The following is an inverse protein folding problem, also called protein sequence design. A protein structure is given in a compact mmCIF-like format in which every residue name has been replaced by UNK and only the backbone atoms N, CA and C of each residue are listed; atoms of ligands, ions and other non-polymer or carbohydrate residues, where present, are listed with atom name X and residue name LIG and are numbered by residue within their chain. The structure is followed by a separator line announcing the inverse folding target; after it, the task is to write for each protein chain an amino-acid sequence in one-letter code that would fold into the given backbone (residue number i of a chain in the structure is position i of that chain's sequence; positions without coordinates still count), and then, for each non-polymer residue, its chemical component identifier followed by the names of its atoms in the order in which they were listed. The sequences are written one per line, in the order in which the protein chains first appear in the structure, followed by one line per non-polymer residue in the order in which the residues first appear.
data_IF_917797087066
#
_entry.id   IF_917797087066
#
_cell.length_a   1.000
_cell.length_b   1.000
_cell.length_c   1.000
_cell.angle_alpha   90.00
_cell.angle_beta   90.00
_cell.angle_gamma   90.00
#
_symmetry.space_group_name_H-M   'P 1'
#
loop_
_entity.id
_entity.type
_entity.pdbx_description
1 polymer ?
#
# COMPACT_ATOMS: atom_id res chain seq x y z
N UNK A 1 -45.00 -25.25 36.22
CA UNK A 1 -43.49 -24.93 35.38
C UNK A 1 -43.68 -24.26 34.83
N UNK A 2 -42.27 -23.01 34.56
CA UNK A 2 -42.16 -22.08 33.88
C UNK A 2 -40.77 -22.45 33.27
N UNK A 3 -40.93 -21.69 32.30
CA UNK A 3 -39.44 -21.86 31.14
C UNK A 3 -38.63 -20.48 31.06
N UNK A 4 -36.92 -20.60 31.22
CA UNK A 4 -36.53 -19.50 30.75
C UNK A 4 -36.58 -19.42 29.23
N UNK A 5 -36.14 -17.86 29.13
CA UNK A 5 -36.90 -17.35 27.24
C UNK A 5 -35.45 -17.96 26.35
N UNK A 6 -34.18 -18.22 26.72
CA UNK A 6 -33.67 -18.44 25.68
C UNK A 6 -33.30 -20.01 25.37
N UNK A 7 -33.31 -20.60 26.43
CA UNK A 7 -33.11 -22.18 26.14
C UNK A 7 -34.29 -23.15 26.51
N UNK A 8 -35.26 -22.27 26.87
CA UNK A 8 -36.58 -22.97 27.42
C UNK A 8 -36.17 -24.34 28.78
N UNK A 9 -35.32 -23.72 29.26
CA UNK A 9 -35.29 -24.70 30.53
C UNK A 9 -35.98 -24.79 31.98
N UNK A 10 -36.78 -25.63 32.16
CA UNK A 10 -37.81 -25.43 33.45
C UNK A 10 -36.99 -24.54 34.05
N UNK A 11 -37.98 -23.76 34.78
CA UNK A 11 -37.85 -23.43 36.06
C UNK A 11 -39.16 -23.46 37.20
N UNK A 12 -38.81 -23.71 38.13
CA UNK A 12 -39.67 -24.26 39.47
C UNK A 12 -39.72 -23.57 40.23
N UNK A 13 -41.18 -23.19 40.62
CA UNK A 13 -41.76 -22.59 42.12
C UNK A 13 -41.84 -23.13 43.05
N UNK A 14 -42.20 -23.13 44.15
CA UNK A 14 -42.30 -24.33 45.11
C UNK A 14 -43.72 -24.33 45.41
N UNK A 15 -44.12 -24.61 44.47
CA UNK A 15 -45.66 -25.17 44.35
C UNK A 15 -45.60 -26.02 43.88
N UNK A 16 -44.85 -26.43 42.91
CA UNK A 16 -44.32 -27.57 41.93
C UNK A 16 -43.89 -28.90 42.36
N UNK A 17 -44.58 -29.36 41.58
CA UNK A 17 -44.19 -31.29 41.71
C UNK A 17 -43.07 -31.40 40.86
N UNK A 18 -41.54 -31.50 41.86
CA UNK A 18 -40.63 -32.03 40.44
C UNK A 18 -40.47 -33.91 40.10
N UNK A 19 -40.84 -33.61 38.78
CA UNK A 19 -40.59 -35.10 38.46
C UNK A 19 -39.31 -35.45 37.94
N UNK A 20 -38.79 -36.69 38.07
CA UNK A 20 -38.03 -37.11 37.78
C UNK A 20 -37.78 -37.12 36.01
N UNK A 21 -38.36 -37.03 35.23
CA UNK A 21 -38.33 -36.51 33.73
C UNK A 21 -38.63 -35.35 33.42
N UNK A 22 -39.15 -34.31 34.25
CA UNK A 22 -37.84 -32.74 34.41
C UNK A 22 -37.25 -33.04 34.59
N UNK A 23 -36.66 -33.42 35.17
CA UNK A 23 -34.55 -33.30 35.49
C UNK A 23 -34.12 -33.89 34.24
N UNK A 24 -34.42 -35.61 34.06
CA UNK A 24 -34.28 -35.79 32.10
C UNK A 24 -34.37 -35.18 31.17
N UNK A 25 -35.16 -34.63 31.12
CA UNK A 25 -35.49 -33.18 30.36
C UNK A 25 -34.33 -32.00 30.02
N UNK A 26 -34.26 -31.58 31.67
CA UNK A 26 -33.42 -30.52 31.41
C UNK A 26 -32.02 -30.87 31.10
N UNK A 27 -31.40 -32.38 31.75
CA UNK A 27 -30.31 -32.92 31.34
C UNK A 27 -30.00 -32.95 29.88
N UNK A 28 -30.77 -33.75 28.88
CA UNK A 28 -30.51 -33.69 27.68
C UNK A 28 -31.24 -32.51 27.04
N UNK A 29 -31.45 -31.45 27.05
CA UNK A 29 -31.43 -30.08 26.98
C UNK A 29 -29.78 -29.21 26.83
N UNK A 30 -29.54 -29.25 28.27
CA UNK A 30 -28.46 -29.35 28.27
C UNK A 30 -26.88 -30.37 27.80
N UNK A 31 -27.43 -30.99 27.66
CA UNK A 31 -26.20 -32.06 26.86
C UNK A 31 -26.17 -31.65 25.39
N UNK A 32 -28.00 -31.23 24.83
CA UNK A 32 -27.71 -31.22 23.51
C UNK A 32 -27.21 -30.07 23.16
N UNK A 33 -27.69 -28.49 24.08
CA UNK A 33 -26.91 -27.18 23.81
C UNK A 33 -25.28 -27.46 23.85
N UNK A 34 -25.02 -27.79 24.85
CA UNK A 34 -23.57 -27.81 24.90
C UNK A 34 -22.59 -28.59 23.74
N UNK A 35 -23.33 -29.78 22.99
CA UNK A 35 -22.74 -30.14 22.01
C UNK A 35 -22.68 -29.15 20.85
N UNK A 36 -23.84 -28.72 20.90
CA UNK A 36 -24.14 -27.96 19.24
C UNK A 36 -23.09 -26.48 19.76
N UNK A 37 -22.95 -26.12 21.08
CA UNK A 37 -21.61 -24.83 21.08
C UNK A 37 -20.32 -25.10 20.94
N UNK A 38 -19.80 -27.16 21.75
CA UNK A 38 -19.04 -27.73 20.77
C UNK A 38 -18.81 -27.36 19.29
N UNK A 39 -19.64 -28.04 18.87
CA UNK A 39 -19.86 -28.25 17.02
C UNK A 39 -19.49 -26.78 16.79
N UNK A 40 -19.75 -25.82 17.33
CA UNK A 40 -19.73 -24.50 16.45
C UNK A 40 -18.35 -23.78 16.81
N UNK A 41 -17.91 -24.34 17.66
CA UNK A 41 -16.23 -23.91 17.95
C UNK A 41 -15.91 -24.25 17.40
N UNK A 42 -15.77 -25.72 17.03
CA UNK A 42 -15.07 -26.44 16.14
C UNK A 42 -14.87 -25.98 14.45
N UNK A 43 -15.65 -25.80 14.25
CA UNK A 43 -16.30 -24.96 13.05
C UNK A 43 -15.51 -23.54 12.63
N UNK A 44 -15.57 -22.34 14.07
CA UNK A 44 -15.04 -21.63 13.75
C UNK A 44 -12.93 -22.11 13.03
N UNK A 45 -12.65 -20.58 12.15
CA UNK A 45 -11.22 -21.13 12.13
C UNK A 45 -9.93 -21.07 13.49
N UNK A 46 -9.33 -21.83 13.56
CA UNK A 46 -8.75 -22.12 14.70
C UNK A 46 -7.67 -20.95 14.63
N UNK A 47 -6.37 -20.68 15.65
CA UNK A 47 -5.49 -19.65 15.59
C UNK A 47 -4.85 -19.56 14.13
N UNK A 48 -4.23 -21.27 14.30
CA UNK A 48 -3.27 -21.65 13.35
C UNK A 48 -3.82 -21.55 12.05
N UNK A 49 -4.45 -21.59 11.53
CA UNK A 49 -5.61 -21.41 10.11
C UNK A 49 -5.56 -19.70 9.62
N UNK A 50 -6.04 -18.86 10.69
CA UNK A 50 -5.31 -18.07 10.76
C UNK A 50 -3.80 -16.55 10.36
N UNK A 51 -2.85 -17.71 11.46
CA UNK A 51 -1.94 -17.13 11.39
C UNK A 51 -1.59 -17.58 9.99
N UNK A 52 -1.88 -19.05 9.36
CA UNK A 52 -1.23 -19.29 8.20
C UNK A 52 -1.75 -18.32 6.88
N UNK A 53 -2.86 -18.37 6.97
CA UNK A 53 -3.50 -16.93 5.99
C UNK A 53 -2.77 -15.59 6.03
N UNK A 54 -2.67 -15.04 7.05
CA UNK A 54 -1.24 -13.86 7.42
C UNK A 54 -0.38 -14.08 6.76
N UNK A 55 0.46 -15.45 7.00
CA UNK A 55 1.80 -15.93 6.22
C UNK A 55 1.31 -15.59 4.96
N UNK A 56 0.80 -16.13 4.04
CA UNK A 56 0.62 -16.52 2.74
C UNK A 56 0.03 -15.10 2.38
N UNK A 57 -0.55 -13.98 3.00
CA UNK A 57 -0.93 -12.42 2.51
C UNK A 57 0.12 -12.14 2.63
N UNK A 58 0.85 -12.12 3.63
CA UNK A 58 2.85 -11.09 3.68
C UNK A 58 3.53 -11.65 2.79
N UNK A 59 3.49 -13.11 2.49
CA UNK A 59 4.13 -13.62 1.19
C UNK A 59 3.58 -13.13 -0.02
N UNK A 60 2.92 -13.03 -0.37
CA UNK A 60 2.00 -12.54 -1.32
C UNK A 60 2.34 -11.04 -1.70
N UNK A 61 2.42 -9.72 -0.82
CA UNK A 61 2.64 -8.69 -0.50
C UNK A 61 4.24 -8.82 -0.99
N UNK A 62 5.11 -9.13 -0.15
CA UNK A 62 6.43 -9.78 -0.72
C UNK A 62 6.82 -10.14 -2.08
N UNK A 63 5.87 -10.78 -2.38
CA UNK A 63 6.14 -11.55 -4.06
C UNK A 63 5.47 -10.23 -5.18
N UNK A 64 5.08 -9.40 -4.66
CA UNK A 64 4.54 -8.54 -5.57
C UNK A 64 5.70 -7.34 -6.26
N UNK A 65 6.28 -7.41 -7.63
CA UNK A 65 7.30 -6.64 -7.38
C UNK A 65 7.16 -5.20 -8.21
N UNK A 66 6.33 -4.87 -8.00
CA UNK A 66 5.44 -3.34 -7.92
C UNK A 66 5.16 -3.12 -6.64
N UNK A 67 5.35 -2.01 -6.49
CA UNK A 67 4.80 -1.49 -5.40
C UNK A 67 4.65 -0.11 -5.14
N UNK A 68 3.49 0.47 -4.98
CA UNK A 68 3.26 2.24 -4.92
C UNK A 68 3.73 2.33 -3.53
N UNK A 69 4.81 3.53 -3.49
CA UNK A 69 5.58 4.01 -2.44
C UNK A 69 4.58 5.28 -1.56
N UNK A 70 4.57 6.45 -2.79
CA UNK A 70 3.53 7.30 -2.65
C UNK A 70 3.06 8.17 -3.70
N UNK A 71 2.48 9.04 -3.11
CA UNK A 71 1.28 9.90 -3.72
C UNK A 71 0.01 9.46 -4.44
N UNK A 72 -0.59 10.19 -5.30
CA UNK A 72 -0.08 11.02 -6.14
C UNK A 72 0.15 12.34 -5.40
N UNK A 73 1.27 12.85 -5.45
CA UNK A 73 1.77 14.35 -5.04
C UNK A 73 1.01 15.13 -5.93
N UNK A 74 0.60 16.32 -5.45
CA UNK A 74 0.40 17.88 -6.24
C UNK A 74 1.07 18.78 -5.80
N UNK A 75 1.60 19.76 -6.96
CA UNK A 75 1.84 21.04 -6.64
C UNK A 75 0.33 21.85 -6.74
N UNK A 76 0.99 23.14 -5.10
CA UNK A 76 -0.26 23.95 -5.06
C UNK A 76 -0.22 25.29 -5.71
N UNK A 77 1.18 25.72 -5.88
CA UNK A 77 1.92 26.68 -6.66
C UNK A 77 2.57 26.47 -7.64
N UNK A 78 2.58 27.46 -8.92
CA UNK A 78 3.78 27.55 -10.08
C UNK A 78 5.03 27.17 -9.42
N UNK A 79 5.75 26.62 -10.46
CA UNK A 79 7.44 26.33 -9.56
C UNK A 79 7.83 25.73 -8.72
N UNK A 80 6.10 24.94 -8.27
CA UNK A 80 6.04 24.10 -7.00
C UNK A 80 7.06 22.56 -7.34
N UNK A 81 7.32 22.28 -6.28
CA UNK A 81 8.11 20.93 -5.81
C UNK A 81 7.42 19.95 -5.48
N UNK A 82 7.76 18.57 -5.89
CA UNK A 82 7.31 17.52 -5.62
C UNK A 82 8.21 16.81 -4.81
N UNK A 83 7.75 16.69 -3.38
CA UNK A 83 8.86 15.53 -2.61
C UNK A 83 8.31 14.61 -1.94
N UNK A 84 9.51 13.54 -2.41
CA UNK A 84 9.50 11.77 -2.21
C UNK A 84 10.27 11.54 -1.08
N UNK A 85 9.26 11.56 0.16
CA UNK A 85 10.53 11.08 1.41
C UNK A 85 10.57 9.61 1.18
N UNK A 86 11.53 9.01 1.20
CA UNK A 86 12.13 7.57 1.19
C UNK A 86 13.08 7.26 2.33
N UNK A 87 13.43 7.88 3.14
CA UNK A 87 13.88 7.33 4.70
C UNK A 87 13.66 6.14 5.16
N UNK A 88 12.54 6.07 5.04
CA UNK A 88 12.20 4.60 5.79
C UNK A 88 12.04 3.54 4.46
N UNK A 89 12.35 3.58 3.40
CA UNK A 89 12.86 2.58 2.10
C UNK A 89 13.86 1.91 2.61
N UNK A 90 14.19 0.49 2.63
CA UNK A 90 15.15 0.00 2.27
C UNK A 90 15.38 -0.05 0.74
N UNK A 91 16.28 0.64 0.40
CA UNK A 91 16.77 0.94 -0.72
C UNK A 91 17.41 -0.41 -1.19
N UNK A 92 18.18 -1.26 -0.79
CA UNK A 92 19.06 -2.52 -0.49
C UNK A 92 17.86 -3.41 -1.38
N UNK A 93 16.51 -3.50 -0.92
CA UNK A 93 16.03 -4.18 -1.63
C UNK A 93 14.52 -3.86 -2.96
N UNK A 94 15.31 -2.72 -3.33
CA UNK A 94 15.06 -2.30 -4.43
C UNK A 94 15.63 -2.17 -5.36
N UNK A 95 15.02 -2.63 -6.41
CA UNK A 95 15.74 -2.99 -8.28
C UNK A 95 15.92 -1.70 -8.51
N UNK A 96 14.36 -1.09 -8.59
CA UNK A 96 14.27 0.26 -9.64
C UNK A 96 13.00 1.13 -8.82
N UNK A 97 13.51 2.09 -9.17
CA UNK A 97 11.72 3.33 -8.73
C UNK A 97 11.75 3.60 -10.18
N UNK A 98 10.26 3.71 -10.01
CA UNK A 98 9.70 4.55 -11.08
C UNK A 98 8.46 5.21 -10.93
N UNK A 99 8.58 6.33 -11.65
CA UNK A 99 7.50 7.18 -11.60
C UNK A 99 6.64 7.96 -12.70
N UNK A 100 5.30 8.01 -12.84
CA UNK A 100 4.60 8.59 -13.06
C UNK A 100 4.60 10.47 -13.29
N UNK A 101 4.78 11.09 -13.76
CA UNK A 101 4.29 12.52 -14.22
C UNK A 101 3.34 13.27 -14.97
N UNK A 102 2.76 14.35 -14.46
CA UNK A 102 2.34 15.13 -15.42
C UNK A 102 3.07 16.60 -15.05
N UNK A 103 2.54 17.39 -15.53
CA UNK A 103 3.10 18.98 -15.98
C UNK A 103 2.10 19.49 -16.33
N UNK A 104 2.43 20.88 -16.53
CA UNK A 104 1.02 21.77 -16.82
C UNK A 104 1.66 22.27 -18.11
N UNK A 105 0.55 23.38 -18.28
CA UNK A 105 0.71 24.03 -19.94
C UNK A 105 1.76 25.24 -20.32
N UNK A 106 2.84 25.34 -19.81
CA UNK A 106 3.57 26.50 -19.81
C UNK A 106 4.98 26.32 -20.08
N UNK A 107 5.46 26.76 -20.82
CA UNK A 107 7.05 26.89 -21.21
C UNK A 107 8.04 26.52 -19.87
N UNK A 108 8.73 24.92 -19.82
CA UNK A 108 9.23 24.97 -18.39
C UNK A 108 10.08 23.63 -18.80
N UNK A 109 11.54 24.17 -17.94
CA UNK A 109 11.97 22.08 -17.46
C UNK A 109 12.05 21.89 -16.09
N UNK A 110 11.57 20.35 -16.09
CA UNK A 110 11.30 20.22 -15.08
C UNK A 110 12.99 19.32 -14.76
N UNK A 111 13.45 19.07 -13.64
CA UNK A 111 14.46 18.60 -12.95
C UNK A 111 14.09 17.49 -11.84
N UNK A 112 15.78 16.16 -11.78
CA UNK A 112 15.15 15.21 -11.17
C UNK A 112 16.15 15.81 -9.74
N UNK A 113 16.19 15.76 -8.44
CA UNK A 113 17.06 15.83 -7.78
C UNK A 113 17.20 14.38 -6.74
N UNK A 114 18.11 14.18 -6.18
CA UNK A 114 18.43 12.89 -5.39
C UNK A 114 19.45 13.16 -4.25
N UNK A 115 18.57 13.15 -2.92
CA UNK A 115 19.12 13.67 -1.93
C UNK A 115 19.33 15.24 -1.85
N UNK A 116 18.63 16.16 -2.17
CA UNK A 116 19.11 17.39 -2.61
C UNK A 116 20.11 17.77 -3.98
N UNK A 117 20.89 16.83 -4.34
CA UNK A 117 21.56 16.88 -5.20
C UNK A 117 20.93 16.68 -6.68
N UNK A 118 20.98 17.61 -7.35
CA UNK A 118 20.38 17.73 -8.88
C UNK A 118 21.17 16.71 -10.11
N UNK A 119 20.03 15.58 -10.20
CA UNK A 119 20.74 14.11 -11.08
C UNK A 119 20.29 15.03 -12.88
N UNK A 120 19.76 15.79 -13.08
CA UNK A 120 19.47 16.02 -14.35
C UNK A 120 18.24 16.71 -14.58
N UNK A 121 17.45 17.14 -16.22
CA UNK A 121 16.67 17.34 -16.44
C UNK A 121 15.76 15.88 -16.49
N UNK A 122 14.66 15.67 -16.55
CA UNK A 122 13.51 14.59 -16.35
C UNK A 122 12.78 15.39 -18.12
N UNK A 123 12.83 16.47 -18.43
CA UNK A 123 12.11 16.86 -19.27
C UNK A 123 12.05 18.26 -19.91
N UNK A 124 12.06 19.23 -21.16
CA UNK A 124 11.67 19.98 -21.49
C UNK A 124 10.25 20.07 -21.75
N UNK A 125 9.01 21.18 -21.98
CA UNK A 125 7.89 21.42 -22.77
C UNK A 125 7.83 22.50 -23.30
N UNK A 126 7.20 22.78 -23.99
CA UNK A 126 6.68 24.17 -24.55
C UNK A 126 5.38 24.08 -25.06
N UNK A 127 4.98 25.05 -24.25
CA UNK A 127 2.89 25.31 -24.28
C UNK A 127 2.11 24.37 -24.33
N UNK A 128 2.63 22.78 -23.79
CA UNK A 128 2.05 21.71 -23.94
C UNK A 128 1.89 21.08 -22.70
N UNK A 129 0.65 20.31 -22.31
CA UNK A 129 0.84 19.06 -21.53
C UNK A 129 2.02 17.91 -21.69
N UNK A 130 3.06 17.77 -20.39
CA UNK A 130 4.01 16.86 -20.77
C UNK A 130 3.38 15.57 -19.68
N UNK A 131 3.49 14.45 -20.02
CA UNK A 131 3.23 13.50 -19.03
C UNK A 131 3.82 12.60 -19.46
N UNK A 132 4.64 11.57 -17.95
CA UNK A 132 5.74 10.41 -18.59
C UNK A 132 5.36 9.88 -17.60
N UNK A 133 6.64 8.65 -17.55
CA UNK A 133 7.34 7.92 -17.12
C UNK A 133 8.59 7.97 -16.68
N UNK A 134 9.23 7.89 -15.31
CA UNK A 134 10.34 7.78 -14.73
C UNK A 134 11.23 6.44 -14.97
N UNK A 135 12.29 5.93 -15.15
CA UNK A 135 13.01 5.26 -14.52
C UNK A 135 13.93 5.39 -13.62
N UNK A 136 14.61 5.44 -12.79
CA UNK A 136 15.41 5.54 -11.74
C UNK A 136 15.92 3.75 -11.52
N UNK A 137 17.35 3.90 -11.82
CA UNK A 137 17.85 2.07 -11.28
C UNK A 137 19.22 2.79 -10.96
N UNK A 138 19.83 1.82 -10.24
CA UNK A 138 21.25 1.66 -9.85
C UNK A 138 22.09 1.50 -11.14
N UNK A 139 23.31 1.78 -11.20
CA UNK A 139 23.94 2.41 -12.06
C UNK A 139 25.41 1.87 -11.85
N UNK A 140 26.49 1.13 -11.83
CA UNK A 140 27.37 0.47 -11.50
C UNK A 140 27.57 1.26 -9.94
N UNK A 141 28.42 2.25 -9.60
CA UNK A 141 28.27 2.29 -7.77
C UNK A 141 26.98 3.42 -8.16
N UNK A 142 26.68 4.26 -9.39
CA UNK A 142 25.78 5.16 -8.87
C UNK A 142 24.50 5.08 -9.06
N UNK A 143 23.44 5.96 -9.46
CA UNK A 143 22.17 5.71 -10.23
C UNK A 143 22.43 6.51 -11.78
N UNK A 144 20.91 5.77 -12.70
CA UNK A 144 20.55 6.42 -13.66
C UNK A 144 19.53 6.68 -13.66
N UNK A 145 18.96 7.82 -14.91
CA UNK A 145 17.61 7.88 -14.64
C UNK A 145 17.48 8.23 -16.12
N UNK A 146 16.01 7.53 -16.62
CA UNK A 146 15.71 7.84 -18.45
C UNK A 146 13.82 8.16 -18.37
N UNK A 147 13.81 9.31 -19.02
CA UNK A 147 11.87 10.03 -19.09
C UNK A 147 11.67 9.55 -20.47
N UNK A 148 10.59 8.69 -20.27
CA UNK A 148 9.91 8.84 -21.68
C UNK A 148 9.01 9.32 -21.45
N UNK A 149 8.30 9.92 -22.68
CA UNK A 149 7.30 11.10 -22.56
C UNK A 149 5.92 10.42 -23.20
N UNK A 150 5.15 10.26 -22.90
CA UNK A 150 3.57 10.12 -23.31
C UNK A 150 2.53 11.13 -24.32
N UNK A 151 3.27 12.04 -23.97
CA UNK A 151 2.11 13.26 -24.53
C UNK A 151 2.81 13.93 -25.57
N UNK A 152 1.50 14.67 -26.50
CA UNK A 152 1.73 14.69 -28.18
C UNK A 152 1.96 15.95 -27.77
N UNK A 153 3.02 17.05 -26.90
CA UNK A 153 3.72 18.18 -27.05
C UNK A 153 5.10 17.86 -27.53
N UNK A 154 5.92 18.82 -28.25
CA UNK A 154 6.93 19.54 -28.26
C UNK A 154 8.06 19.05 -27.06
N UNK A 155 7.83 18.30 -26.61
CA UNK A 155 8.81 17.98 -25.17
C UNK A 155 9.99 17.02 -25.42
N UNK A 156 10.83 17.29 -24.91
CA UNK A 156 12.14 16.34 -25.14
C UNK A 156 12.32 15.40 -23.46
N UNK A 157 12.55 14.46 -23.31
CA UNK A 157 12.53 13.47 -22.16
C UNK A 157 14.32 13.61 -22.19
N UNK A 158 14.77 13.10 -20.54
CA UNK A 158 15.81 13.75 -20.51
C UNK A 158 16.21 12.09 -19.87
N UNK A 159 17.87 12.66 -19.66
CA UNK A 159 18.63 10.89 -18.99
C UNK A 159 19.45 11.47 -18.37
N UNK A 160 19.95 10.84 -17.09
CA UNK A 160 21.46 11.27 -17.10
C UNK A 160 21.49 10.10 -16.39
N UNK A 161 23.24 10.33 -15.45
CA UNK A 161 23.80 9.08 -14.67
C UNK A 161 24.98 9.80 -13.70
N UNK A 162 24.63 9.37 -12.81
CA UNK A 162 25.60 9.86 -11.19
C UNK A 162 26.23 8.74 -10.68
N UNK A 163 27.71 8.99 -10.68
CA UNK A 163 28.74 8.23 -9.73
C UNK A 163 28.47 8.31 -8.44
N UNK A 164 28.48 10.20 -8.05
CA UNK A 164 28.40 10.30 -7.01
C UNK A 164 26.90 9.87 -5.62
N UNK A 165 26.34 9.99 -6.28
CA UNK A 165 24.69 8.90 -5.77
C UNK A 165 24.72 7.75 -5.13
N UNK A 166 24.68 7.45 -4.41
CA UNK A 166 24.74 5.73 -4.09
C UNK A 166 23.43 5.50 -3.81
N UNK A 167 22.78 4.41 -4.74
CA UNK A 167 21.76 3.85 -4.73
C UNK A 167 20.89 3.50 -3.37
N UNK A 168 21.86 2.56 -2.13
CA UNK A 168 21.79 2.66 -1.24
C UNK A 168 21.34 3.60 0.11
N UNK A 169 21.71 4.52 -0.49
CA UNK A 169 21.42 6.04 0.36
C UNK A 169 20.32 7.31 -0.25
N UNK A 170 19.86 6.54 -1.09
CA UNK A 170 18.64 7.55 -2.01
C UNK A 170 17.64 7.75 -0.48
N UNK A 171 17.06 8.44 -0.08
CA UNK A 171 16.35 8.96 1.33
C UNK A 171 15.44 9.83 0.88
N UNK A 172 15.31 10.56 -0.74
CA UNK A 172 14.57 11.70 -0.58
C UNK A 172 15.07 11.88 -2.24
N UNK A 173 13.55 11.79 -3.12
CA UNK A 173 13.37 12.50 -4.85
C UNK A 173 12.91 13.42 -4.57
N UNK A 174 13.20 14.68 -5.40
CA UNK A 174 12.78 16.22 -5.90
C UNK A 174 12.02 16.31 -7.54
N UNK A 175 11.47 16.47 -7.39
CA UNK A 175 10.88 16.99 -8.95
C UNK A 175 10.50 18.59 -8.80
N UNK A 176 11.70 19.25 -9.49
CA UNK A 176 11.45 20.42 -9.28
C UNK A 176 10.74 21.02 -10.78
N UNK A 177 10.55 22.49 -11.02
CA UNK A 177 10.35 22.93 -12.52
C UNK A 177 8.87 22.75 -12.79
N UNK A 178 7.77 22.48 -11.95
CA UNK A 178 6.61 22.31 -12.39
C UNK A 178 5.81 23.30 -12.68
N UNK A 179 6.19 23.58 -13.86
CA UNK A 179 5.87 25.24 -13.98
C UNK A 179 4.52 25.68 -13.89
N UNK A 180 3.64 24.83 -13.70
CA UNK A 180 1.90 25.28 -12.84
C UNK A 180 1.51 24.60 -11.70
N UNK A 181 0.67 25.44 -11.39
CA UNK A 181 -0.27 24.52 -9.90
C UNK A 181 -1.08 23.54 -10.11
N UNK A 182 -0.84 22.12 -9.93
CA UNK A 182 -1.70 21.06 -10.54
C UNK A 182 -0.91 19.56 -11.04
N UNK A 183 0.82 20.40 -10.71
CA UNK A 183 1.66 19.04 -11.80
C UNK A 183 1.11 17.56 -10.69
N UNK A 184 1.19 16.94 -11.36
CA UNK A 184 1.47 15.46 -9.76
C UNK A 184 2.52 14.42 -10.46
N UNK A 185 2.97 13.99 -9.43
CA UNK A 185 3.55 12.54 -9.64
C UNK A 185 3.13 11.44 -8.78
N UNK A 186 3.07 10.14 -9.34
CA UNK A 186 3.26 8.69 -8.31
C UNK A 186 4.73 8.16 -8.31
N UNK A 187 5.06 8.01 -7.00
CA UNK A 187 6.06 6.57 -7.11
C UNK A 187 6.02 5.31 -6.64
N UNK A 188 6.77 4.48 -7.41
CA UNK A 188 6.33 3.24 -6.95
C UNK A 188 8.20 2.70 -7.15
N UNK A 189 8.14 1.25 -6.73
CA UNK A 189 9.33 0.42 -6.58
C UNK A 189 9.37 -0.72 -7.25
N UNK A 190 9.89 -1.22 -7.69
CA UNK A 190 10.19 -2.22 -8.69
C UNK A 190 11.10 -3.30 -7.23
N UNK A 191 10.89 -3.73 -6.59
CA UNK A 191 11.41 -5.00 -5.76
C UNK A 191 12.10 -5.89 -5.82
N UNK A 192 13.31 -6.34 -5.72
CA UNK A 192 14.37 -7.41 -6.03
C UNK A 192 13.67 -8.61 -5.71
#
# INVERSE_FOLDING_TARGET
MKRTTNYALPTWEKSDFIQMSDFNDLTHKLDTALKSHDDTLNTKADTSAVTAVQQEVAAAREANCLVKLAGPLVTTTENGTLNFDLSQVDMTKIAALFFTFCAGQTNGTMTLAVNNTSLGTLCTHNWSTSAGFVWLVPFGNGVAFSTLLTSSGSGSGGAATSTDLKWAQIKKLTISGTSYAGATATLFAVRK
#
